data_IF_164564557048
#
_entry.id   IF_164564557048
#
_cell.length_a   1.000
_cell.length_b   1.000
_cell.length_c   1.000
_cell.angle_alpha   90.00
_cell.angle_beta   90.00
_cell.angle_gamma   90.00
#
_symmetry.space_group_name_H-M   'P 1'
#
loop_
_entity.id
_entity.type
_entity.pdbx_description
1 polymer ?
#
# COMPACT_ATOMS: atom_id res chain seq x y z
N UNK A 1 -25.11 -13.82 -12.81
CA UNK A 1 -23.75 -13.78 -11.95
C UNK A 1 -23.75 -12.37 -11.98
N UNK A 2 -23.02 -11.87 -10.84
CA UNK A 2 -23.09 -10.29 -10.54
C UNK A 2 -21.79 -10.10 -10.85
N UNK A 3 -21.27 -9.67 -12.00
CA UNK A 3 -19.43 -9.73 -12.40
C UNK A 3 -18.67 -8.97 -11.16
N UNK A 4 -19.20 -8.49 -9.98
CA UNK A 4 -18.63 -7.57 -9.19
C UNK A 4 -17.85 -8.25 -8.07
N UNK A 5 -17.92 -9.23 -8.16
CA UNK A 5 -16.81 -10.47 -7.53
C UNK A 5 -16.02 -11.30 -8.25
N UNK A 6 -15.98 -11.19 -9.45
CA UNK A 6 -14.80 -11.56 -10.22
C UNK A 6 -13.64 -10.92 -10.26
N UNK A 7 -12.23 -11.51 -9.64
CA UNK A 7 -10.88 -11.50 -9.95
C UNK A 7 -10.88 -11.19 -11.32
N UNK A 8 -10.29 -10.06 -11.93
CA UNK A 8 -10.36 -9.35 -12.92
C UNK A 8 -8.85 -8.89 -13.55
N UNK A 9 -8.20 -9.17 -14.16
CA UNK A 9 -6.83 -8.62 -14.90
C UNK A 9 -6.69 -7.32 -14.38
N UNK A 10 -7.28 -6.59 -14.88
CA UNK A 10 -6.82 -5.02 -14.69
C UNK A 10 -7.19 -4.87 -12.95
N UNK A 11 -7.51 -6.05 -11.76
CA UNK A 11 -7.15 -5.74 -10.30
C UNK A 11 -6.18 -6.38 -10.15
N UNK A 12 -5.82 -7.41 -11.24
CA UNK A 12 -3.94 -8.30 -10.52
C UNK A 12 -3.10 -6.95 -11.11
N UNK A 13 -3.46 -6.57 -12.23
CA UNK A 13 -2.28 -5.24 -12.85
C UNK A 13 -2.66 -4.62 -12.13
N UNK A 14 -3.33 -3.75 -11.49
CA UNK A 14 -3.62 -3.13 -10.25
C UNK A 14 -2.47 -3.38 -9.19
N UNK A 15 -3.00 -4.52 -8.44
CA UNK A 15 -1.77 -5.23 -7.51
C UNK A 15 -0.33 -5.10 -7.78
N UNK A 16 -0.43 -5.52 -9.07
CA UNK A 16 1.48 -5.63 -9.84
C UNK A 16 1.71 -4.40 -9.75
N UNK A 17 1.44 -3.23 -10.28
CA UNK A 17 1.72 -1.81 -10.15
C UNK A 17 1.73 -1.83 -8.61
N UNK A 18 1.14 -1.65 -7.78
CA UNK A 18 1.43 -1.36 -6.24
C UNK A 18 2.49 -2.31 -5.61
N UNK A 19 2.37 -2.86 -6.20
CA UNK A 19 3.61 -4.14 -6.04
C UNK A 19 5.11 -3.55 -6.17
N UNK A 20 5.05 -2.74 -7.69
CA UNK A 20 6.37 -2.48 -8.20
C UNK A 20 6.74 -0.93 -7.27
N UNK A 21 5.37 -0.24 -7.08
CA UNK A 21 5.54 0.95 -6.70
C UNK A 21 6.47 1.11 -4.71
N UNK A 22 5.94 -0.02 -4.47
CA UNK A 22 6.01 -0.28 -3.21
C UNK A 22 7.73 -0.91 -3.27
N UNK A 23 8.06 -1.84 -4.15
CA UNK A 23 9.49 -1.80 -4.30
C UNK A 23 10.40 -0.83 -4.68
N UNK A 24 9.88 -0.02 -5.40
CA UNK A 24 10.53 1.64 -5.29
C UNK A 24 10.87 2.27 -4.54
N UNK A 25 9.82 2.19 -3.39
CA UNK A 25 9.76 2.89 -2.28
C UNK A 25 10.99 2.06 -1.28
N UNK A 26 10.84 1.13 -1.21
CA UNK A 26 12.18 0.61 -0.57
C UNK A 26 13.45 0.23 -0.87
N UNK A 27 13.88 0.66 -2.78
CA UNK A 27 15.16 0.95 -2.31
C UNK A 27 15.16 2.24 -2.63
N UNK A 28 14.13 3.59 -2.39
CA UNK A 28 14.60 4.47 -2.10
C UNK A 28 15.06 5.01 -0.49
N UNK A 29 14.73 4.15 0.40
CA UNK A 29 15.13 4.18 1.46
C UNK A 29 15.38 3.34 2.50
N UNK A 30 15.27 2.67 2.04
CA UNK A 30 16.11 1.14 2.74
C UNK A 30 17.43 1.35 2.57
N UNK A 31 18.54 1.37 3.92
CA UNK A 31 19.69 1.72 4.33
C UNK A 31 20.45 -0.15 3.40
N UNK A 32 21.15 0.03 2.28
CA UNK A 32 21.72 -1.46 2.12
C UNK A 32 22.93 -1.93 3.14
N UNK A 33 23.67 -0.91 3.28
CA UNK A 33 24.64 -0.76 4.39
C UNK A 33 25.04 0.89 5.25
N UNK A 34 25.86 0.97 5.35
CA UNK A 34 26.23 2.27 5.98
C UNK A 34 26.20 3.45 5.04
N UNK A 35 26.07 3.34 3.58
CA UNK A 35 25.79 4.06 2.63
C UNK A 35 24.78 4.88 2.54
N UNK A 36 24.77 6.22 2.37
CA UNK A 36 23.69 7.20 1.99
C UNK A 36 22.89 6.61 1.03
N UNK A 37 21.21 6.52 1.28
CA UNK A 37 20.25 6.28 0.69
C UNK A 37 19.62 7.15 -0.78
N UNK A 38 19.27 6.45 -2.03
CA UNK A 38 18.87 7.61 -2.78
C UNK A 38 17.69 8.55 -2.38
N UNK A 39 17.14 8.76 -1.65
CA UNK A 39 16.43 9.63 -0.86
C UNK A 39 17.32 10.81 0.21
N UNK A 40 18.76 10.52 0.86
CA UNK A 40 19.26 11.02 1.21
C UNK A 40 20.01 12.37 0.47
N UNK A 41 20.02 12.10 -0.88
CA UNK A 41 20.38 13.10 -1.28
C UNK A 41 19.06 13.68 -2.00
N UNK A 42 17.89 13.52 -2.10
CA UNK A 42 17.09 14.46 -2.56
C UNK A 42 16.80 15.37 -0.95
N UNK A 43 16.82 14.66 0.19
CA UNK A 43 16.70 15.26 1.46
C UNK A 43 18.13 16.72 1.49
N UNK A 44 19.22 16.41 0.88
CA UNK A 44 20.29 17.39 1.32
C UNK A 44 19.90 18.37 0.32
N UNK A 45 19.48 18.14 -1.08
CA UNK A 45 19.10 19.04 -2.05
C UNK A 45 17.98 20.05 -1.59
N UNK A 46 16.60 19.36 -0.90
CA UNK A 46 15.32 20.19 -0.79
C UNK A 46 14.85 19.17 0.66
N UNK A 47 15.26 20.10 1.88
CA UNK A 47 14.83 19.29 3.20
C UNK A 47 13.31 19.43 3.12
N UNK A 48 12.74 20.57 3.52
CA UNK A 48 11.04 21.05 3.33
C UNK A 48 10.36 20.19 2.59
N UNK A 49 10.93 20.25 0.82
CA UNK A 49 10.51 19.51 -0.04
C UNK A 49 10.14 17.81 0.07
N UNK A 50 11.20 17.64 0.46
CA UNK A 50 11.54 15.40 0.59
C UNK A 50 10.54 15.38 1.53
N UNK A 51 10.40 16.39 2.90
CA UNK A 51 9.46 15.50 4.04
C UNK A 51 8.26 15.25 3.93
N UNK A 52 7.48 16.68 2.63
CA UNK A 52 6.20 16.90 2.41
C UNK A 52 5.95 15.78 1.01
N UNK A 53 6.94 14.99 0.25
CA UNK A 53 7.03 14.36 -0.44
C UNK A 53 6.73 12.54 0.02
N UNK A 54 7.72 12.46 1.29
CA UNK A 54 7.68 11.56 2.00
C UNK A 54 6.20 11.36 2.67
N UNK A 55 5.81 12.06 2.99
CA UNK A 55 4.66 12.04 3.93
C UNK A 55 2.95 11.76 2.86
N UNK A 56 3.20 12.47 1.80
CA UNK A 56 2.35 12.19 0.78
C UNK A 56 2.46 11.04 0.29
N UNK A 57 3.49 10.33 -0.25
CA UNK A 57 3.69 9.44 -1.22
C UNK A 57 3.09 7.78 -0.10
N UNK A 58 3.86 8.21 1.61
CA UNK A 58 3.31 7.47 2.41
C UNK A 58 1.55 7.37 2.51
N UNK A 59 0.86 8.08 2.54
CA UNK A 59 -0.39 8.06 2.67
C UNK A 59 -0.93 7.95 1.59
N UNK A 60 -0.37 8.36 0.09
CA UNK A 60 -1.24 7.74 -1.30
C UNK A 60 -1.14 6.23 -1.40
N UNK A 61 -0.19 5.49 -0.53
CA UNK A 61 0.15 4.24 -0.70
C UNK A 61 -0.87 3.22 0.29
N UNK A 62 -0.48 3.91 1.78
CA UNK A 62 -1.70 3.56 2.55
C UNK A 62 -3.16 3.56 2.04
N UNK A 63 -3.61 4.61 1.05
CA UNK A 63 -4.71 4.96 0.83
C UNK A 63 -4.96 4.25 -0.46
N UNK A 64 -4.33 3.53 -1.24
CA UNK A 64 -3.85 3.04 -2.42
C UNK A 64 -3.98 1.70 -2.16
N UNK A 65 -3.34 1.08 -1.19
CA UNK A 65 -3.47 -0.20 -0.62
C UNK A 65 -4.18 -0.62 0.68
N UNK A 66 -5.09 0.09 0.85
CA UNK A 66 -6.77 0.14 1.37
C UNK A 66 -7.70 -0.18 0.34
N UNK A 67 -7.75 0.81 -0.70
CA UNK A 67 -8.57 0.48 -2.01
C UNK A 67 -8.18 -1.21 -2.26
N UNK A 68 -7.27 -1.80 -2.46
CA UNK A 68 -6.89 -2.53 -2.76
C UNK A 68 -7.40 -3.79 -2.21
N UNK A 69 -7.21 -3.77 -0.91
CA UNK A 69 -7.54 -4.54 0.27
C UNK A 69 -9.14 -4.79 -0.15
N UNK A 70 -9.74 -3.82 0.14
CA UNK A 70 -10.86 -3.69 -0.04
C UNK A 70 -11.37 -4.91 -1.12
N UNK A 71 -11.30 -4.26 -1.84
CA UNK A 71 -11.66 -4.83 -3.08
C UNK A 71 -11.15 -6.53 -3.25
N UNK A 72 -9.82 -7.15 -3.11
CA UNK A 72 -9.62 -8.01 -2.73
C UNK A 72 -10.40 -8.81 -1.82
N UNK A 73 -10.88 -8.35 -0.77
CA UNK A 73 -12.01 -8.78 0.40
C UNK A 73 -13.01 -9.05 -0.35
N UNK A 74 -13.76 -7.70 -1.21
CA UNK A 74 -14.96 -8.26 -1.32
C UNK A 74 -15.10 -9.18 -2.85
N UNK A 75 -13.62 -9.33 -3.05
CA UNK A 75 -13.84 -10.04 -4.37
C UNK A 75 -13.89 -11.76 -4.52
N UNK A 76 -12.39 -11.94 -3.62
CA UNK A 76 -12.41 -13.02 -2.93
C UNK A 76 -12.44 -13.73 -1.62
N UNK A 77 -11.75 -13.13 -0.42
CA UNK A 77 -12.40 -13.56 0.37
C UNK A 77 -13.80 -13.63 1.37
N UNK A 78 -14.74 -12.68 1.13
CA UNK A 78 -16.16 -12.55 1.04
C UNK A 78 -16.57 -13.72 0.36
N UNK A 79 -16.35 -14.54 -0.90
CA UNK A 79 -16.68 -15.29 -1.60
C UNK A 79 -16.52 -16.90 -1.23
N UNK A 80 -14.98 -16.85 -1.03
CA UNK A 80 -14.55 -18.19 -0.88
C UNK A 80 -14.76 -18.76 0.45
N UNK A 81 -14.90 -17.68 1.74
CA UNK A 81 -15.44 -18.12 2.80
C UNK A 81 -16.75 -17.24 3.00
N UNK A 82 -17.48 -17.00 2.60
CA UNK A 82 -18.98 -16.87 2.70
C UNK A 82 -19.28 -15.53 3.49
N UNK A 83 -18.20 -14.89 4.00
CA UNK A 83 -17.86 -13.60 4.86
C UNK A 83 -18.74 -12.09 4.28
N UNK A 84 -19.24 -11.73 5.03
CA UNK A 84 -19.58 -10.35 4.26
C UNK A 84 -18.40 -9.29 3.58
N UNK A 85 -19.39 -8.51 3.02
CA UNK A 85 -18.39 -7.27 2.65
C UNK A 85 -17.83 -6.46 3.51
N UNK A 86 -16.76 -5.57 3.22
CA UNK A 86 -16.34 -4.76 4.11
C UNK A 86 -16.18 -3.22 2.87
N UNK A 87 -16.45 -2.32 3.72
CA UNK A 87 -16.18 -0.87 3.28
C UNK A 87 -14.75 -0.85 3.44
N UNK A 88 -14.82 0.51 2.67
CA UNK A 88 -13.37 1.46 2.44
C UNK A 88 -12.90 1.77 3.99
N UNK A 89 -13.48 2.28 5.03
CA UNK A 89 -13.39 2.42 6.80
C UNK A 89 -12.95 1.18 6.94
N UNK A 90 -13.66 -0.22 6.92
CA UNK A 90 -13.12 -1.18 7.46
C UNK A 90 -11.58 -1.53 7.13
N UNK A 91 -11.71 -1.98 5.71
CA UNK A 91 -10.52 -1.99 5.22
C UNK A 91 -9.23 -1.23 5.60
N UNK A 92 -9.52 0.16 5.88
CA UNK A 92 -8.49 1.48 6.43
C UNK A 92 -8.08 1.02 7.93
N UNK A 93 -8.86 0.17 8.50
CA UNK A 93 -8.50 0.02 10.23
C UNK A 93 -8.28 -0.89 10.36
N UNK A 94 -8.65 -2.09 9.27
CA UNK A 94 -7.76 -3.18 9.56
C UNK A 94 -5.89 -2.79 9.19
N UNK A 95 -5.91 -2.16 7.77
CA UNK A 95 -4.46 -2.06 7.15
C UNK A 95 -3.92 -1.27 8.64
N UNK A 96 -4.70 0.09 9.54
CA UNK A 96 -4.13 0.45 10.60
C UNK A 96 -3.67 -0.02 11.28
N UNK A 97 -4.77 -1.14 11.79
CA UNK A 97 -4.16 -1.99 12.86
C UNK A 97 -2.90 -3.35 12.68
N UNK A 98 -2.83 -3.72 11.46
CA UNK A 98 -1.71 -4.29 10.54
C UNK A 98 -0.29 -3.66 10.33
N UNK A 99 -0.14 -2.49 10.23
CA UNK A 99 0.43 -1.72 10.07
C UNK A 99 1.18 -1.44 11.85
N UNK A 100 0.10 -0.89 12.79
CA UNK A 100 0.84 -0.63 13.99
C UNK A 100 1.39 -2.28 14.27
N UNK A 101 0.91 -3.39 14.26
CA UNK A 101 1.46 -4.75 14.59
C UNK A 101 2.64 -4.97 14.11
N UNK A 102 2.97 -4.72 12.39
CA UNK A 102 3.97 -5.04 11.64
C UNK A 102 5.61 -4.00 12.19
N UNK A 103 4.86 -2.48 12.85
CA UNK A 103 5.73 -2.00 13.09
C UNK A 103 6.55 -1.95 14.57
N UNK A 104 5.90 -2.90 15.38
CA UNK A 104 6.35 -3.42 16.67
C UNK A 104 7.07 -4.07 16.80
N UNK A 105 7.56 -4.90 15.35
CA UNK A 105 8.49 -6.26 15.62
C UNK A 105 9.54 -5.45 14.46
#
# INVERSE_FOLDING_TARGET
MNDKHKIVFKFNLALFAYLCVDFIVLLLYEPKSEEKVLWDAVYEAFPVLSIIIAVFLSLLLLLWGTKLFELFWNRLISNLFKLREITFQEALSIILVFSIIAASF
#
